data_IF_850461448778
#
_entry.id   IF_850461448778
#
_cell.length_a   1.000
_cell.length_b   1.000
_cell.length_c   1.000
_cell.angle_alpha   90.00
_cell.angle_beta   90.00
_cell.angle_gamma   90.00
#
_symmetry.space_group_name_H-M   'P 1'
#
loop_
_entity.id
_entity.type
_entity.pdbx_description
1 polymer ?
#
# COMPACT_ATOMS: atom_id res chain seq x y z
N UNK A 1 -28.63 -31.14 -0.03
CA UNK A 1 -28.47 -30.04 -0.61
C UNK A 1 -27.84 -28.79 0.04
N UNK A 2 -26.53 -28.40 -0.20
CA UNK A 2 -26.51 -27.38 0.89
C UNK A 2 -27.13 -25.86 0.20
N UNK A 3 -27.37 -25.04 0.14
CA UNK A 3 -28.00 -23.34 -0.62
C UNK A 3 -26.66 -23.15 -0.57
N UNK A 4 -26.35 -23.15 -1.99
CA UNK A 4 -24.78 -21.76 -1.67
C UNK A 4 -25.21 -20.79 -1.80
N UNK A 5 -25.42 -20.24 -0.42
CA UNK A 5 -25.72 -18.51 -0.68
C UNK A 5 -24.43 -17.78 -1.16
N UNK A 6 -25.00 -17.05 -2.49
CA UNK A 6 -23.95 -16.11 -3.15
C UNK A 6 -24.14 -14.88 -2.43
N UNK A 7 -23.09 -14.01 -1.99
CA UNK A 7 -23.06 -13.10 -1.07
C UNK A 7 -22.62 -11.98 -2.11
N UNK A 8 -23.38 -10.88 -2.49
CA UNK A 8 -22.94 -9.89 -2.95
C UNK A 8 -21.66 -9.38 -3.03
N UNK A 9 -20.60 -8.82 -4.13
CA UNK A 9 -19.76 -8.16 -3.15
C UNK A 9 -19.62 -6.54 -2.30
N UNK A 10 -21.22 -6.08 -2.58
CA UNK A 10 -21.79 -5.25 -1.47
C UNK A 10 -22.15 -5.17 -0.05
N UNK A 11 -22.26 -6.92 0.18
CA UNK A 11 -22.54 -7.48 1.06
C UNK A 11 -21.82 -7.85 2.33
N UNK A 12 -20.42 -8.10 1.27
CA UNK A 12 -18.97 -8.31 1.82
C UNK A 12 -18.66 -7.31 2.62
N UNK A 13 -18.90 -5.80 1.49
CA UNK A 13 -18.18 -4.82 2.10
C UNK A 13 -18.72 -4.16 3.36
N UNK A 14 -19.86 -4.44 3.27
CA UNK A 14 -21.04 -3.96 4.61
C UNK A 14 -20.62 -5.04 5.99
N UNK A 15 -19.93 -6.20 5.54
CA UNK A 15 -20.15 -7.42 6.99
C UNK A 15 -18.72 -6.91 7.61
N UNK A 16 -17.65 -6.02 6.79
CA UNK A 16 -16.01 -5.45 7.41
C UNK A 16 -16.38 -4.82 8.25
N UNK A 17 -15.79 -5.19 9.84
CA UNK A 17 -15.75 -4.47 10.75
C UNK A 17 -15.14 -3.33 10.69
N UNK A 18 -14.68 -2.52 9.74
CA UNK A 18 -13.50 -1.44 9.31
C UNK A 18 -14.28 0.02 9.09
N UNK A 19 -13.34 0.81 9.56
CA UNK A 19 -13.90 2.65 9.19
C UNK A 19 -13.55 3.05 8.43
N UNK A 20 -13.90 3.43 7.54
CA UNK A 20 -13.68 4.61 6.57
C UNK A 20 -13.71 6.14 6.67
N UNK A 21 -12.05 6.19 6.06
CA UNK A 21 -11.13 7.49 6.59
C UNK A 21 -10.99 8.35 5.29
N UNK A 22 -11.61 9.64 4.83
CA UNK A 22 -11.28 10.64 3.92
C UNK A 22 -12.06 9.73 2.64
N UNK A 23 -12.74 8.64 2.06
CA UNK A 23 -13.28 7.91 1.16
C UNK A 23 -14.57 7.24 1.96
N UNK A 24 -15.71 7.26 0.96
CA UNK A 24 -16.93 6.64 1.21
C UNK A 24 -17.28 5.79 0.76
N UNK A 25 -16.68 4.63 0.36
CA UNK A 25 -16.09 3.44 -0.33
C UNK A 25 -14.77 2.62 -0.02
N UNK A 26 -15.21 1.53 -0.67
CA UNK A 26 -13.78 1.22 -0.47
C UNK A 26 -13.50 0.86 -2.62
N UNK A 27 -12.57 0.61 -2.61
CA UNK A 27 -11.96 0.73 -4.13
C UNK A 27 -11.92 -0.89 -4.22
N UNK A 28 -11.50 -1.26 -5.60
CA UNK A 28 -12.24 -2.65 -6.40
C UNK A 28 -10.77 -3.09 -6.41
N UNK A 29 -9.39 -2.56 -6.85
CA UNK A 29 -7.84 -3.24 -7.15
C UNK A 29 -7.21 -1.69 -6.43
N UNK A 30 -6.27 -2.42 -5.65
CA UNK A 30 -4.86 -1.59 -4.91
C UNK A 30 -3.95 -1.94 -5.74
N UNK A 31 -2.81 -1.03 -6.15
CA UNK A 31 -1.36 -1.57 -6.86
C UNK A 31 -0.61 -1.17 -5.66
N UNK A 32 0.39 -2.28 -5.54
CA UNK A 32 1.41 -1.95 -4.39
C UNK A 32 2.67 -2.19 -5.16
N UNK A 33 3.73 -1.50 -4.88
CA UNK A 33 4.76 -1.16 -5.82
C UNK A 33 5.70 -2.14 -4.76
N UNK A 34 6.62 -3.39 -5.42
CA UNK A 34 7.46 -4.01 -4.10
C UNK A 34 8.91 -4.31 -5.05
N UNK A 35 9.90 -3.98 -4.77
CA UNK A 35 11.26 -5.39 -5.46
C UNK A 35 11.17 -6.73 -5.30
N UNK A 36 11.66 -6.91 -6.58
CA UNK A 36 11.30 -8.49 -7.03
C UNK A 36 12.12 -9.42 -5.94
N UNK A 37 12.84 -9.15 -5.05
CA UNK A 37 13.37 -10.49 -4.04
C UNK A 37 12.25 -10.15 -3.04
N UNK A 38 11.34 -9.62 -2.61
CA UNK A 38 10.23 -9.02 -1.56
C UNK A 38 9.20 -9.94 -1.91
N UNK A 39 8.88 -9.51 -3.67
CA UNK A 39 7.78 -10.73 -3.96
C UNK A 39 7.78 -11.93 -4.09
N UNK A 40 8.83 -12.26 -4.44
CA UNK A 40 9.57 -13.77 -4.09
C UNK A 40 9.51 -14.50 -2.91
N UNK A 41 9.94 -13.36 -1.55
CA UNK A 41 9.60 -14.01 -0.62
C UNK A 41 8.52 -14.07 0.03
N UNK A 42 7.63 -13.07 -0.38
CA UNK A 42 5.88 -13.22 0.22
C UNK A 42 5.68 -14.69 -0.83
N UNK A 43 6.01 -15.26 -1.84
CA UNK A 43 5.37 -16.23 -2.93
C UNK A 43 5.89 -17.63 -2.26
N UNK A 44 7.38 -17.77 -1.56
CA UNK A 44 8.33 -18.74 -1.71
C UNK A 44 8.30 -19.22 -0.08
N UNK A 45 7.21 -18.29 0.96
CA UNK A 45 6.83 -18.42 2.09
C UNK A 45 5.51 -19.49 2.53
N UNK A 46 6.02 -20.08 3.34
CA UNK A 46 4.64 -21.44 3.70
C UNK A 46 3.99 -20.67 3.50
N UNK A 47 3.74 -19.53 4.41
CA UNK A 47 2.36 -18.65 4.68
C UNK A 47 2.75 -17.30 4.61
N UNK A 48 1.79 -17.15 3.19
CA UNK A 48 1.97 -15.76 2.90
C UNK A 48 1.76 -14.29 3.82
N UNK A 49 3.02 -13.53 3.82
CA UNK A 49 2.71 -12.75 4.71
C UNK A 49 2.87 -11.30 4.38
N UNK A 50 1.87 -10.53 4.52
CA UNK A 50 2.14 -9.09 3.73
C UNK A 50 2.50 -8.01 5.30
N UNK A 51 3.43 -7.46 4.69
CA UNK A 51 4.23 -6.51 5.70
C UNK A 51 2.99 -4.83 5.69
N UNK A 52 2.86 -4.94 6.96
CA UNK A 52 2.41 -3.96 7.52
C UNK A 52 3.54 -2.64 8.38
N UNK A 53 3.85 -1.73 7.37
CA UNK A 53 5.23 -0.80 8.05
C UNK A 53 4.70 -0.27 9.63
N UNK A 54 5.26 -0.04 10.15
CA UNK A 54 5.00 1.55 11.62
C UNK A 54 5.46 2.79 10.86
N UNK A 55 4.52 3.61 10.62
CA UNK A 55 5.01 4.93 10.34
C UNK A 55 6.39 5.38 11.11
N UNK A 56 6.94 4.91 11.90
CA UNK A 56 8.12 5.51 12.30
C UNK A 56 9.33 5.03 11.05
N UNK A 57 8.95 4.43 10.61
CA UNK A 57 9.79 3.93 9.41
C UNK A 57 9.46 4.87 7.65
N UNK A 58 8.41 5.60 7.94
CA UNK A 58 8.44 6.46 6.67
C UNK A 58 9.47 7.78 6.46
N UNK A 59 9.80 7.56 5.16
CA UNK A 59 10.48 8.76 5.35
C UNK A 59 10.56 10.13 5.23
N UNK A 60 9.43 10.62 4.89
CA UNK A 60 8.84 11.84 4.89
C UNK A 60 8.59 12.76 5.94
N UNK A 61 9.71 13.71 6.70
CA UNK A 61 9.55 13.99 8.32
C UNK A 61 8.57 14.74 8.18
N UNK A 62 7.42 14.99 7.75
CA UNK A 62 6.59 15.76 7.62
C UNK A 62 5.13 14.84 8.13
N UNK A 63 5.24 14.13 7.49
CA UNK A 63 4.26 12.20 8.11
C UNK A 63 4.95 12.08 9.19
N UNK A 64 6.20 11.67 9.70
CA UNK A 64 6.81 11.09 11.29
C UNK A 64 6.52 12.44 12.47
N UNK A 65 6.49 13.17 11.89
CA UNK A 65 6.14 14.63 12.81
C UNK A 65 5.12 14.20 13.50
N UNK A 66 3.83 13.81 13.51
CA UNK A 66 2.80 13.52 13.75
C UNK A 66 2.76 12.13 14.86
N UNK A 67 4.04 11.35 14.62
CA UNK A 67 4.43 10.66 15.30
C UNK A 67 4.81 10.79 16.56
N UNK A 68 5.54 12.24 16.13
CA UNK A 68 6.24 12.87 17.55
C UNK A 68 5.59 13.73 18.18
N UNK A 69 3.98 13.99 18.18
CA UNK A 69 3.66 14.96 18.64
C UNK A 69 3.22 14.59 20.23
N UNK A 70 3.03 15.12 20.64
CA UNK A 70 2.89 15.12 22.09
C UNK A 70 1.01 15.16 22.44
N UNK A 71 0.48 14.59 22.18
CA UNK A 71 -1.15 13.98 22.21
C UNK A 71 -1.57 14.21 23.94
N UNK A 72 -1.10 13.62 24.46
CA UNK A 72 -1.34 13.30 25.56
C UNK A 72 -1.16 15.04 26.70
N UNK A 73 0.02 15.49 26.15
CA UNK A 73 -0.18 17.16 26.21
C UNK A 73 -1.68 17.73 25.90
N UNK A 74 -1.71 17.78 24.73
CA UNK A 74 -2.70 18.74 23.73
C UNK A 74 -3.82 18.10 24.19
N UNK A 75 -4.49 16.31 24.54
CA UNK A 75 -5.63 15.77 24.16
C UNK A 75 -5.74 15.25 25.48
N UNK A 76 -4.96 14.51 26.27
CA UNK A 76 -4.32 13.45 26.95
C UNK A 76 -4.78 12.05 26.06
N UNK A 77 -4.54 11.97 24.93
CA UNK A 77 -5.22 11.28 24.30
C UNK A 77 -3.60 10.23 24.30
N UNK A 78 -3.68 9.19 25.11
CA UNK A 78 -2.25 8.11 24.64
C UNK A 78 -1.93 7.46 23.13
N UNK A 79 -1.40 8.01 23.16
CA UNK A 79 -0.71 6.99 21.17
C UNK A 79 -1.05 5.28 21.43
N UNK A 80 -1.56 4.74 20.65
CA UNK A 80 -1.44 3.41 20.27
C UNK A 80 -0.16 2.90 19.42
N UNK A 81 0.16 1.86 19.41
CA UNK A 81 0.78 1.60 18.36
C UNK A 81 0.03 1.34 16.93
N UNK A 82 0.70 1.95 15.55
CA UNK A 82 -0.10 1.60 14.16
C UNK A 82 0.78 1.12 13.34
N UNK A 83 0.10 0.36 12.35
CA UNK A 83 0.94 -0.58 11.30
C UNK A 83 0.04 0.26 10.20
N UNK A 84 0.69 0.36 8.74
CA UNK A 84 0.04 0.78 7.97
C UNK A 84 0.63 -0.58 6.73
N UNK A 85 0.03 -0.45 5.52
CA UNK A 85 -0.12 -0.75 4.42
C UNK A 85 -0.28 0.19 3.56
N UNK A 86 0.65 0.95 2.87
CA UNK A 86 0.33 1.87 1.93
C UNK A 86 1.02 1.47 0.21
N UNK A 87 -0.78 1.65 -0.37
CA UNK A 87 -1.11 1.05 -1.83
C UNK A 87 -1.53 2.61 -3.12
N UNK A 88 -1.38 2.04 -3.74
CA UNK A 88 -2.10 3.16 -4.99
C UNK A 88 -3.26 2.93 -5.21
N UNK A 89 -4.47 3.85 -5.80
CA UNK A 89 -5.62 3.52 -6.01
C UNK A 89 -5.79 3.48 -7.92
N UNK A 90 -5.00 3.84 -8.71
CA UNK A 90 -5.20 3.81 -9.91
C UNK A 90 -3.85 3.06 -10.65
N UNK A 91 -4.21 2.25 -11.64
CA UNK A 91 -3.69 1.76 -12.66
C UNK A 91 -2.49 2.64 -13.74
N UNK A 92 -2.67 3.93 -13.44
CA UNK A 92 -1.40 4.40 -14.29
C UNK A 92 -0.04 4.23 -14.34
N UNK A 93 0.47 3.71 -15.62
CA UNK A 93 1.56 3.47 -15.20
C UNK A 93 2.66 4.36 -15.63
N UNK A 94 2.53 5.35 -14.73
CA UNK A 94 3.12 6.67 -15.25
C UNK A 94 4.62 6.16 -15.00
N UNK A 95 5.78 6.63 -15.31
CA UNK A 95 7.20 6.16 -15.49
C UNK A 95 7.81 7.11 -13.67
N UNK A 96 6.94 8.16 -13.06
CA UNK A 96 7.26 8.91 -12.15
C UNK A 96 7.31 7.78 -11.02
N UNK A 97 6.14 7.32 -10.51
CA UNK A 97 5.47 6.32 -10.06
C UNK A 97 6.45 4.98 -10.01
N UNK A 98 7.39 4.63 -11.29
CA UNK A 98 8.43 2.91 -11.36
C UNK A 98 9.97 3.84 -11.25
N UNK A 99 9.66 5.55 -10.84
CA UNK A 99 11.26 6.01 -10.74
C UNK A 99 11.26 5.86 -8.87
N UNK A 100 9.83 6.54 -8.04
CA UNK A 100 9.77 7.11 -7.15
C UNK A 100 10.31 5.36 -6.09
N UNK A 101 9.49 4.73 -6.60
CA UNK A 101 9.49 3.36 -5.89
C UNK A 101 10.61 2.45 -6.34
N UNK A 102 11.51 2.41 -7.16
CA UNK A 102 12.23 1.92 -7.49
C UNK A 102 14.18 2.04 -6.36
N UNK A 103 14.21 1.15 -6.13
CA UNK A 103 15.69 1.45 -5.42
C UNK A 103 16.74 0.40 -5.83
N UNK A 104 18.11 1.23 -6.10
CA UNK A 104 19.19 0.72 -6.61
C UNK A 104 18.49 0.14 -7.73
N UNK A 105 19.48 -1.24 -8.12
CA UNK A 105 19.18 -2.09 -9.81
C UNK A 105 18.52 -3.51 -9.58
N UNK A 106 17.55 -3.25 -8.87
CA UNK A 106 17.18 -4.41 -8.70
C UNK A 106 15.51 -4.00 -9.23
N UNK A 107 14.93 -5.25 -10.22
CA UNK A 107 13.89 -5.43 -11.03
C UNK A 107 12.58 -4.83 -10.16
N UNK A 108 11.55 -3.99 -10.03
CA UNK A 108 10.36 -3.43 -9.76
C UNK A 108 9.07 -4.62 -10.20
N UNK A 109 8.57 -4.51 -9.63
CA UNK A 109 6.53 -5.15 -9.46
C UNK A 109 5.61 -4.71 -9.11
N UNK A 110 5.01 -4.20 -9.79
CA UNK A 110 3.71 -3.43 -9.51
C UNK A 110 2.51 -4.40 -8.82
N UNK A 111 2.08 -5.09 -8.16
CA UNK A 111 1.41 -5.97 -8.04
C UNK A 111 -0.03 -5.32 -7.60
N UNK A 112 -1.27 -5.98 -8.44
CA UNK A 112 -2.82 -5.85 -8.55
C UNK A 112 -3.22 -6.64 -7.80
N UNK A 113 -3.80 -5.72 -6.66
CA UNK A 113 -4.56 -6.24 -5.04
C UNK A 113 -5.85 -6.48 -5.37
N UNK A 114 -6.46 -7.43 -5.66
CA UNK A 114 -8.17 -7.55 -4.90
C UNK A 114 -8.20 -6.69 -3.88
N UNK A 115 -8.77 -6.00 -3.79
CA UNK A 115 -9.37 -4.93 -2.55
C UNK A 115 -10.02 -6.02 -1.61
N UNK A 116 -11.34 -6.29 -1.92
CA UNK A 116 -11.99 -6.88 -0.77
C UNK A 116 -11.17 -8.31 -0.82
N UNK A 117 -10.56 -9.02 -1.08
CA UNK A 117 -9.97 -10.45 -0.67
C UNK A 117 -8.76 -10.06 0.38
N UNK A 118 -8.23 -8.82 0.18
CA UNK A 118 -6.91 -8.41 1.51
C UNK A 118 -7.69 -7.43 2.48
N UNK A 119 -9.25 -7.09 1.84
CA UNK A 119 -9.80 -6.60 3.46
C UNK A 119 -10.52 -7.64 4.16
N UNK A 120 -11.14 -9.11 3.85
CA UNK A 120 -11.73 -10.12 4.29
C UNK A 120 -10.53 -10.82 5.22
N UNK A 121 -8.94 -10.97 4.63
CA UNK A 121 -8.22 -11.54 5.30
C UNK A 121 -7.64 -10.77 6.62
N UNK A 122 -7.71 -9.29 6.39
CA UNK A 122 -7.21 -8.39 7.13
C UNK A 122 -8.42 -8.43 8.76
N UNK A 123 -9.56 -7.91 8.02
CA UNK A 123 -10.32 -8.13 9.22
C UNK A 123 -10.94 -9.89 9.77
N UNK A 124 -10.38 -10.69 9.33
CA UNK A 124 -10.09 -11.75 10.15
C UNK A 124 -9.44 -11.58 11.06
N UNK A 125 -8.04 -11.38 10.73
CA UNK A 125 -6.88 -10.95 11.48
C UNK A 125 -7.12 -10.14 12.97
N UNK A 126 -8.08 -9.27 12.29
CA UNK A 126 -8.87 -7.97 13.30
C UNK A 126 -9.25 -8.85 14.01
N UNK A 127 -10.27 -9.34 14.00
CA UNK A 127 -11.36 -10.02 14.70
C UNK A 127 -10.50 -10.83 15.97
N UNK A 128 -9.25 -12.02 15.28
CA UNK A 128 -8.80 -12.65 16.00
C UNK A 128 -7.67 -12.21 17.14
N UNK A 129 -7.05 -10.41 16.52
CA UNK A 129 -6.49 -10.32 17.63
C UNK A 129 -6.67 -8.58 18.14
N UNK A 130 -8.05 -8.58 18.09
CA UNK A 130 -8.33 -7.45 19.18
C UNK A 130 -7.86 -6.22 18.32
N UNK A 131 -7.52 -6.21 16.76
CA UNK A 131 -7.44 -4.87 16.53
C UNK A 131 -8.19 -3.83 15.58
N UNK A 132 -8.63 -2.11 15.62
CA UNK A 132 -9.35 -1.92 15.32
C UNK A 132 -9.00 -1.74 13.67
N UNK A 133 -9.41 -1.44 12.72
CA UNK A 133 -9.05 -1.45 10.93
C UNK A 133 -9.68 -0.19 10.55
N UNK A 134 -8.35 0.80 9.73
CA UNK A 134 -8.98 1.71 9.45
C UNK A 134 -8.63 2.01 7.59
N UNK A 135 -9.53 2.26 6.87
CA UNK A 135 -9.20 1.75 5.37
C UNK A 135 -9.47 3.64 4.75
N UNK A 136 -8.57 3.90 4.74
CA UNK A 136 -8.34 5.54 4.56
C UNK A 136 -7.93 6.36 2.85
N UNK A 137 -8.59 7.07 2.19
CA UNK A 137 -7.43 7.74 1.58
C UNK A 137 -6.62 8.60 1.56
N UNK A 138 -5.40 9.12 1.23
CA UNK A 138 -4.70 10.08 1.48
C UNK A 138 -4.90 11.62 1.51
N UNK A 139 -4.88 12.55 2.79
CA UNK A 139 -5.48 13.53 2.25
C UNK A 139 -4.18 14.68 1.58
N UNK A 140 -4.23 15.00 0.96
CA UNK A 140 -3.06 16.06 0.43
C UNK A 140 -3.40 17.75 -0.37
N UNK A 141 -4.60 18.20 0.67
CA UNK A 141 -5.03 18.79 0.51
C UNK A 141 -4.20 20.44 1.21
N UNK A 142 -3.28 20.04 2.53
CA UNK A 142 -2.51 20.78 3.23
C UNK A 142 -1.05 20.97 2.15
N UNK A 143 -0.62 22.54 2.57
CA UNK A 143 0.48 22.49 2.29
C UNK A 143 1.94 22.75 3.42
N UNK A 144 2.95 22.88 2.96
CA UNK A 144 3.83 22.20 3.95
C UNK A 144 3.64 23.42 5.15
N UNK A 145 3.54 24.59 5.09
CA UNK A 145 3.29 25.40 6.52
C UNK A 145 2.18 25.28 6.59
N UNK A 146 0.89 24.92 6.24
CA UNK A 146 -0.10 24.35 7.26
C UNK A 146 -0.06 23.35 7.92
N UNK A 147 1.09 22.49 7.18
CA UNK A 147 0.55 20.78 8.24
C UNK A 147 1.88 21.42 9.06
N UNK A 148 2.65 22.25 9.47
CA UNK A 148 3.83 22.91 10.47
C UNK A 148 3.06 23.20 11.75
N UNK A 149 2.26 24.45 11.11
CA UNK A 149 1.22 24.72 12.36
C UNK A 149 -0.53 24.13 12.76
N UNK A 150 -0.41 22.99 12.30
CA UNK A 150 -1.39 22.64 12.24
C UNK A 150 -2.22 22.16 13.49
N UNK A 151 -1.11 21.57 14.66
CA UNK A 151 -1.13 21.07 16.17
C UNK A 151 -1.66 22.96 16.47
N UNK A 152 -1.56 24.08 16.54
CA UNK A 152 -1.73 25.47 17.20
C UNK A 152 -3.10 25.46 16.92
N UNK A 153 -3.54 25.90 18.25
CA UNK A 153 -5.06 26.55 18.52
C UNK A 153 -5.89 27.28 17.44
N UNK A 154 -4.33 28.35 17.03
CA UNK A 154 -4.48 29.37 15.93
C UNK A 154 -4.60 28.97 13.95
N UNK A 155 -4.35 28.00 14.15
CA UNK A 155 -4.55 27.18 13.02
C UNK A 155 -6.02 26.68 12.52
N UNK A 156 -6.77 27.31 11.12
CA UNK A 156 -7.85 27.22 10.47
C UNK A 156 -8.74 25.46 11.00
N UNK A 157 -7.47 24.80 10.73
CA UNK A 157 -7.75 23.02 11.01
C UNK A 157 -7.40 22.30 12.25
N UNK A 158 -7.03 23.72 13.03
CA UNK A 158 -6.93 22.88 14.05
C UNK A 158 -8.32 21.89 15.02
N UNK A 159 -9.48 22.63 14.80
CA UNK A 159 -10.91 22.13 15.32
C UNK A 159 -10.77 20.76 14.72
N UNK A 160 -11.11 20.69 13.27
CA UNK A 160 -10.87 19.89 12.56
C UNK A 160 -9.81 18.38 12.98
N UNK A 161 -8.67 18.70 13.23
CA UNK A 161 -8.04 17.15 13.06
C UNK A 161 -7.21 17.05 14.93
N UNK A 162 -8.02 17.94 15.90
CA UNK A 162 -7.03 18.30 17.23
C UNK A 162 -8.41 18.52 18.46
N UNK A 163 -9.59 18.91 18.53
CA UNK A 163 -10.51 19.64 19.28
C UNK A 163 -10.99 17.73 20.00
N UNK A 164 -11.43 17.17 19.27
CA UNK A 164 -11.53 15.70 19.76
C UNK A 164 -10.56 14.63 19.31
N UNK A 165 -9.93 14.31 20.32
CA UNK A 165 -8.97 12.48 19.61
C UNK A 165 -8.97 11.28 20.32
N UNK A 166 -9.14 11.13 19.37
CA UNK A 166 -9.51 9.18 19.32
C UNK A 166 -8.67 8.58 18.26
N UNK A 167 -8.57 7.34 18.76
CA UNK A 167 -8.02 6.48 17.28
C UNK A 167 -8.37 6.75 15.99
N UNK A 168 -9.60 7.13 15.97
CA UNK A 168 -10.03 7.36 14.26
C UNK A 168 -9.28 8.60 14.07
N UNK A 169 -9.19 9.53 14.94
CA UNK A 169 -8.88 11.28 14.49
C UNK A 169 -7.21 10.71 14.48
N UNK A 170 -6.86 10.03 15.22
CA UNK A 170 -5.41 9.87 15.25
C UNK A 170 -4.83 9.06 13.94
N UNK A 171 -5.46 8.31 13.05
CA UNK A 171 -5.56 7.95 11.65
C UNK A 171 -5.92 8.61 10.56
N UNK A 172 -6.86 9.63 11.08
CA UNK A 172 -6.92 11.13 9.78
C UNK A 172 -5.97 12.01 9.99
N UNK A 173 -5.14 12.10 11.18
CA UNK A 173 -4.09 12.80 11.26
C UNK A 173 -2.83 11.94 10.07
N UNK A 174 -2.85 10.88 10.57
CA UNK A 174 -1.31 9.74 9.68
C UNK A 174 -1.87 9.74 8.31
N UNK A 175 -3.17 10.04 7.85
CA UNK A 175 -3.52 9.82 6.16
C UNK A 175 -2.93 11.35 5.78
N UNK A 176 -2.92 12.53 6.50
CA UNK A 176 -2.05 13.59 5.96
C UNK A 176 -1.01 13.30 5.55
N UNK A 177 -0.86 13.99 4.07
CA UNK A 177 0.66 14.26 3.04
C UNK A 177 0.75 15.13 2.16
N UNK A 178 1.99 16.05 2.05
CA UNK A 178 1.95 17.47 1.94
C UNK A 178 1.35 16.99 0.45
N UNK A 179 0.50 18.49 -0.01
CA UNK A 179 0.29 18.35 -1.61
C UNK A 179 1.07 18.39 -2.51
N UNK A 180 2.38 18.66 -2.93
CA UNK A 180 3.38 17.64 -3.37
C UNK A 180 3.57 16.50 -3.40
N UNK A 181 3.11 15.56 -3.22
CA UNK A 181 2.53 14.26 -3.38
C UNK A 181 1.56 13.83 -3.92
N UNK A 182 0.74 14.33 -4.07
CA UNK A 182 -0.56 14.72 -4.73
C UNK A 182 -0.42 13.24 -5.97
N UNK A 183 0.39 13.45 -6.63
CA UNK A 183 0.87 11.99 -7.42
C UNK A 183 0.74 10.87 -7.05
N UNK A 184 0.92 10.65 -5.71
CA UNK A 184 0.68 9.16 -5.27
C UNK A 184 -0.28 8.36 -5.20
N UNK A 185 -1.55 9.47 -5.30
CA UNK A 185 -2.63 9.02 -4.85
C UNK A 185 -3.35 8.01 -4.30
N UNK A 186 -2.37 7.53 -2.59
CA UNK A 186 -2.38 6.86 -2.29
C UNK A 186 -3.44 6.13 -0.99
N UNK A 187 -3.65 5.08 -1.07
CA UNK A 187 -4.64 4.10 0.36
C UNK A 187 -3.80 3.95 1.26
N UNK A 188 -4.17 4.20 2.25
CA UNK A 188 -3.45 3.55 3.69
C UNK A 188 -4.53 2.81 4.70
N UNK A 189 -4.27 1.09 4.32
CA UNK A 189 -4.92 0.60 5.68
C UNK A 189 -4.29 0.60 7.21
N UNK A 190 -4.81 0.93 7.79
CA UNK A 190 -4.25 0.89 9.11
C UNK A 190 -4.82 -0.27 10.11
N UNK A 191 -3.92 -0.67 11.15
CA UNK A 191 -4.24 -1.82 11.62
C UNK A 191 -3.54 -1.03 13.41
N UNK A 192 -4.28 -0.70 14.21
CA UNK A 192 -4.11 -0.40 15.81
C UNK A 192 -5.15 -1.16 16.83
N UNK A 193 -3.69 -2.09 17.07
CA UNK A 193 -4.57 -3.32 18.28
C UNK A 193 -4.34 -2.88 19.50
N UNK A 194 -5.71 -2.89 20.12
CA UNK A 194 -5.93 -2.62 21.21
C UNK A 194 -4.84 -3.20 22.65
N UNK A 195 -4.95 -4.48 21.97
CA UNK A 195 -3.80 -5.31 22.85
C UNK A 195 -2.66 -5.12 22.46
N UNK A 196 -1.46 -4.73 22.51
CA UNK A 196 0.00 -5.03 21.70
C UNK A 196 0.39 -6.42 22.25
N UNK A 197 0.04 -6.94 23.06
CA UNK A 197 0.47 -7.97 23.47
C UNK A 197 -0.18 -9.24 22.36
N UNK A 198 -1.15 -9.31 22.07
CA UNK A 198 -2.25 -10.14 20.99
C UNK A 198 -0.94 -10.18 19.50
N UNK A 199 -0.56 -9.63 18.60
CA UNK A 199 0.24 -9.43 17.75
C UNK A 199 1.74 -9.34 17.98
N UNK A 200 2.29 -9.96 19.30
CA UNK A 200 3.68 -10.08 19.24
C UNK A 200 4.29 -10.89 18.46
N UNK A 201 4.03 -12.02 18.52
CA UNK A 201 4.10 -13.31 16.94
C UNK A 201 4.18 -12.68 15.59
N UNK A 202 3.51 -11.89 15.25
CA UNK A 202 3.47 -11.64 14.26
C UNK A 202 4.59 -10.31 14.06
N UNK A 203 5.15 -9.33 15.36
CA UNK A 203 5.87 -8.58 14.74
C UNK A 203 7.26 -9.08 14.55
N UNK A 204 7.91 -8.11 13.42
CA UNK A 204 9.47 -8.29 13.51
C UNK A 204 9.68 -6.66 13.35
N UNK A 205 10.77 -6.28 13.45
CA UNK A 205 11.51 -5.02 13.41
C UNK A 205 10.29 -3.90 13.16
N UNK A 206 9.66 -3.77 13.82
CA UNK A 206 8.21 -2.41 13.66
C UNK A 206 7.82 -2.97 12.58
N UNK A 207 7.66 -4.02 12.29
CA UNK A 207 6.83 -4.45 10.98
C UNK A 207 5.55 -5.73 11.64
N UNK A 208 4.11 -5.61 10.99
CA UNK A 208 3.09 -6.29 11.68
C UNK A 208 3.32 -7.28 10.14
N UNK A 209 3.55 -8.22 10.55
CA UNK A 209 3.05 -9.45 9.27
C UNK A 209 1.85 -9.92 9.49
N UNK A 210 0.79 -9.95 8.28
CA UNK A 210 -0.76 -10.40 8.71
C UNK A 210 -0.82 -11.73 7.40
N UNK A 211 -1.09 -12.78 7.42
CA UNK A 211 -2.01 -13.83 6.88
C UNK A 211 -2.61 -13.10 5.70
N UNK A 212 -2.01 -14.02 4.18
CA UNK A 212 -3.04 -13.43 3.52
C UNK A 212 -3.15 -14.36 2.20
N UNK A 213 -4.24 -14.68 1.34
CA UNK A 213 -4.40 -15.46 0.30
C UNK A 213 -3.45 -15.06 -0.50
N UNK A 214 -2.93 -15.81 -1.25
CA UNK A 214 -1.65 -15.29 -2.53
C UNK A 214 -2.77 -14.91 -3.96
N UNK A 215 -4.36 -15.65 -3.57
CA UNK A 215 -5.04 -15.32 -5.11
C UNK A 215 -5.47 -13.97 -5.23
N UNK A 216 -5.18 -13.35 -3.84
CA UNK A 216 -5.48 -11.80 -4.03
C UNK A 216 -4.94 -11.03 -4.94
N UNK A 217 -4.01 -11.55 -5.07
CA UNK A 217 -2.60 -10.77 -6.04
C UNK A 217 -3.29 -11.07 -7.45
N UNK A 218 -3.99 -10.59 -8.38
CA UNK A 218 -4.37 -10.95 -9.77
C UNK A 218 -3.73 -10.61 -10.89
N UNK A 219 -2.33 -9.97 -10.39
CA UNK A 219 -1.02 -9.87 -11.83
C UNK A 219 0.08 -8.60 -11.09
N UNK A 220 1.26 -9.25 -11.61
CA UNK A 220 2.04 -8.80 -11.88
C UNK A 220 2.50 -7.87 -12.72
N UNK A 221 3.16 -6.68 -12.85
CA UNK A 221 3.52 -6.44 -13.70
C UNK A 221 4.83 -5.25 -13.67
N UNK A 222 6.30 -6.01 -14.34
CA UNK A 222 7.53 -5.61 -14.11
C UNK A 222 7.34 -3.91 -14.92
N UNK A 223 8.63 -3.15 -14.19
CA UNK A 223 8.82 -1.90 -14.01
C UNK A 223 9.03 -2.07 -15.79
N UNK A 224 9.10 -0.59 -16.52
CA UNK A 224 9.42 -0.93 -18.16
C UNK A 224 10.97 -1.15 -18.24
N UNK A 225 11.38 -1.83 -18.91
CA UNK A 225 13.22 -1.37 -19.80
C UNK A 225 13.14 -0.26 -19.79
N UNK A 226 14.42 0.29 -19.09
CA UNK A 226 15.04 1.81 -20.20
C UNK A 226 15.30 1.45 -22.03
N UNK A 227 14.55 1.79 -22.34
CA UNK A 227 14.83 2.20 -23.76
C UNK A 227 15.62 3.52 -24.30
N UNK A 228 17.26 3.11 -23.65
CA UNK A 228 18.04 4.08 -23.73
C UNK A 228 18.74 3.93 -24.98
N UNK A 229 19.29 4.03 -26.08
CA UNK A 229 20.05 4.63 -27.50
C UNK A 229 20.65 2.76 -28.05
N UNK A 230 21.40 2.86 -28.59
CA UNK A 230 21.65 1.90 -29.60
C UNK A 230 23.00 1.65 -29.35
N UNK A 231 23.66 1.91 -27.81
CA UNK A 231 25.12 1.49 -27.79
C UNK A 231 24.92 0.34 -27.02
N UNK A 232 26.14 0.25 -27.23
CA UNK A 232 26.62 -1.90 -26.73
C UNK A 232 26.17 -1.84 -24.89
N UNK A 233 26.18 -0.78 -24.35
CA UNK A 233 25.94 -0.99 -22.81
C UNK A 233 24.52 -0.84 -22.58
N UNK A 234 23.74 -0.27 -23.93
CA UNK A 234 22.07 -0.41 -23.56
C UNK A 234 21.92 -1.46 -23.55
N UNK A 235 22.64 -2.34 -24.50
CA UNK A 235 22.24 -3.92 -25.60
C UNK A 235 22.40 -4.59 -24.19
N UNK A 236 23.36 -4.53 -23.50
CA UNK A 236 23.94 -5.14 -22.20
C UNK A 236 22.86 -5.70 -21.37
N UNK A 237 22.53 -3.97 -21.06
CA UNK A 237 21.49 -4.00 -20.30
C UNK A 237 20.40 -4.47 -20.24
N UNK A 238 19.80 -4.29 -21.15
CA UNK A 238 18.13 -5.11 -22.29
C UNK A 238 18.41 -6.36 -21.86
N UNK A 239 19.77 -6.55 -21.80
CA UNK A 239 20.10 -7.92 -22.05
C UNK A 239 19.74 -9.07 -21.65
N UNK A 240 20.40 -8.36 -19.58
CA UNK A 240 20.03 -8.43 -18.72
C UNK A 240 19.03 -8.56 -17.78
N UNK A 241 18.33 -7.78 -18.10
CA UNK A 241 16.87 -7.20 -18.10
C UNK A 241 16.11 -8.21 -18.42
N UNK A 242 16.17 -8.77 -19.43
CA UNK A 242 15.27 -9.69 -20.12
C UNK A 242 15.35 -11.29 -19.59
N UNK A 243 16.54 -11.51 -19.37
CA UNK A 243 17.42 -12.61 -18.48
C UNK A 243 16.41 -12.69 -17.31
N UNK A 244 16.62 -10.91 -16.46
CA UNK A 244 16.07 -11.31 -15.29
C UNK A 244 14.82 -11.70 -15.17
N UNK A 245 13.85 -11.12 -16.08
CA UNK A 245 12.48 -10.88 -16.35
C UNK A 245 11.99 -12.35 -16.61
N UNK A 246 13.21 -13.36 -16.78
CA UNK A 246 12.16 -14.46 -17.59
C UNK A 246 12.56 -15.48 -16.50
N UNK A 247 13.73 -15.32 -15.51
CA UNK A 247 13.77 -16.02 -14.18
C UNK A 247 12.74 -15.54 -13.27
N UNK A 248 12.37 -14.42 -13.09
CA UNK A 248 11.38 -13.99 -12.16
C UNK A 248 10.10 -14.40 -12.33
N UNK A 249 9.76 -14.07 -13.99
CA UNK A 249 8.11 -14.87 -14.36
C UNK A 249 8.29 -16.13 -14.08
N UNK A 250 9.13 -16.79 -14.22
CA UNK A 250 9.24 -18.31 -14.06
C UNK A 250 8.71 -18.94 -12.82
N UNK A 251 9.45 -18.06 -11.77
CA UNK A 251 9.26 -18.43 -10.08
C UNK A 251 7.94 -18.00 -9.72
N UNK A 252 7.12 -16.86 -10.60
CA UNK A 252 6.25 -16.34 -9.84
C UNK A 252 4.82 -17.42 -10.76
N UNK A 253 5.14 -17.55 -11.80
CA UNK A 253 3.97 -18.76 -12.50
C UNK A 253 4.10 -19.86 -11.62
N UNK A 254 5.31 -20.52 -11.52
CA UNK A 254 5.45 -21.49 -10.13
C UNK A 254 4.57 -21.47 -9.00
N UNK A 255 4.81 -20.17 -8.24
CA UNK A 255 4.30 -20.19 -6.73
C UNK A 255 2.85 -19.83 -6.98
N UNK A 256 2.61 -18.97 -8.22
CA UNK A 256 1.45 -18.25 -8.16
C UNK A 256 0.57 -18.94 -9.79
N UNK A 257 0.22 -19.67 -9.94
CA UNK A 257 0.07 -20.63 -11.85
C UNK A 257 -1.16 -19.65 -12.18
N UNK A 258 -2.40 -18.96 -11.05
CA UNK A 258 -3.46 -17.95 -11.49
C UNK A 258 -3.07 -16.82 -12.20
N UNK A 259 -1.89 -16.22 -11.48
CA UNK A 259 -1.60 -15.28 -11.68
C UNK A 259 -1.04 -14.35 -13.36
N UNK A 260 -1.53 -13.25 -13.92
CA UNK A 260 -1.20 -12.91 -14.82
C UNK A 260 0.29 -11.85 -14.82
N UNK A 261 1.27 -12.03 -15.30
CA UNK A 261 2.99 -11.23 -15.55
C UNK A 261 2.65 -10.75 -16.38
N UNK A 262 3.22 -9.26 -16.49
CA UNK A 262 3.50 -8.27 -17.55
C UNK A 262 4.52 -7.77 -17.90
N UNK A 263 5.15 -7.33 -18.47
CA UNK A 263 6.26 -6.35 -18.79
C UNK A 263 5.15 -4.83 -18.85
N UNK A 264 5.80 -3.79 -18.31
CA UNK A 264 5.03 -2.46 -18.74
C UNK A 264 5.39 -1.96 -20.06
N UNK A 265 4.11 -1.95 -20.41
CA UNK A 265 4.05 -1.43 -21.65
C UNK A 265 4.13 0.54 -22.05
N UNK A 266 4.93 0.55 -21.05
CA UNK A 266 5.25 2.33 -21.04
C UNK A 266 5.63 2.90 -22.13
N UNK A 267 7.00 1.96 -22.63
CA UNK A 267 8.28 2.38 -23.81
C UNK A 267 7.75 1.37 -24.50
N UNK A 268 7.05 0.71 -24.54
CA UNK A 268 6.40 -0.40 -26.16
C UNK A 268 6.10 0.61 -27.27
N UNK A 269 6.85 0.24 -28.34
CA UNK A 269 6.57 0.94 -29.59
C UNK A 269 5.33 0.77 -30.22
N UNK A 270 4.56 1.93 -30.57
CA UNK A 270 3.74 1.76 -31.05
C UNK A 270 3.44 1.71 -32.43
N UNK A 271 2.76 0.10 -32.34
CA UNK A 271 3.12 -0.35 -33.73
C UNK A 271 1.90 0.17 -34.80
N UNK A 272 2.28 1.32 -35.61
CA UNK A 272 1.54 2.11 -36.58
C UNK A 272 0.81 0.64 -37.32
N UNK A 273 -0.46 0.33 -36.98
CA UNK A 273 -1.01 -0.15 -37.79
C UNK A 273 -1.22 1.32 -38.50
N UNK A 274 -0.63 1.42 -40.12
CA UNK A 274 -0.97 2.32 -40.97
C UNK A 274 -2.47 1.07 -42.37
N UNK A 275 -3.35 0.99 -41.55
CA UNK A 275 -4.21 0.91 -42.35
C UNK A 275 -4.89 1.67 -43.15
N UNK A 276 -3.69 1.71 -44.66
CA UNK A 276 -4.30 2.35 -45.96
C UNK A 276 -6.01 2.35 -46.58
#
# INVERSE_FOLDING_TARGET
MGKTIIISEQQLKESLSMQLINCKSFINTLYKYMTASRVLELLEAQEHMLAFVSPENWYDPYETKFLKTDYTALNGYKQPPIYCFCARMDNHNEEASWKIYKKGNEPLLRMSIRTIDLLLAIDKFAKEHECDVYFSKVDYRLKKSEIDSLHLPSSKYYDEFFSHFDDKQYVKVMSLKRWAFKYENEYRIFIVPRKPEAIVKYLKDNILFIPVPIEMITRYTFNPANKSNESLASQIEMAKYSAEYKLIREKIIKAHPNAKVYKSALYSKITQTSKI
#
